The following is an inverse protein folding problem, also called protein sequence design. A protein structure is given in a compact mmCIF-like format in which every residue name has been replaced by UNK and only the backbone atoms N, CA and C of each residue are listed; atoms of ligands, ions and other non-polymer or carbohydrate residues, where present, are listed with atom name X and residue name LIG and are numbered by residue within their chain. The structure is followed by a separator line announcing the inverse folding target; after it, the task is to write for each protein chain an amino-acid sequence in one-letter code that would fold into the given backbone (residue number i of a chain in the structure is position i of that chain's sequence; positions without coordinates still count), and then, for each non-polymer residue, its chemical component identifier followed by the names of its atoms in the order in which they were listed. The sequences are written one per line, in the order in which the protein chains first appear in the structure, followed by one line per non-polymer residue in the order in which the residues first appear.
data_IF_135263008127
#
_entry.id   IF_135263008127
#
_cell.length_a   1.000
_cell.length_b   1.000
_cell.length_c   1.000
_cell.angle_alpha   90.00
_cell.angle_beta   90.00
_cell.angle_gamma   90.00
#
_symmetry.space_group_name_H-M   'P 1'
#
loop_
_entity.id
_entity.type
_entity.pdbx_description
1 polymer ?
#
# COMPACT_ATOMS: atom_id res chain seq x y z
N UNK A 1 -17.93 18.73 -2.73
CA UNK A 1 -18.08 17.97 -4.32
C UNK A 1 -17.65 16.65 -4.17
N UNK A 2 -16.31 16.42 -4.32
CA UNK A 2 -15.49 15.27 -5.01
C UNK A 2 -15.27 14.00 -3.39
N UNK A 3 -15.06 15.33 -2.25
CA UNK A 3 -15.08 14.55 -0.90
C UNK A 3 -17.04 13.92 -0.64
N UNK A 4 -17.88 14.64 -0.65
CA UNK A 4 -19.04 14.66 -1.00
C UNK A 4 -19.31 13.23 -1.09
N UNK A 5 -19.21 12.85 -1.95
CA UNK A 5 -19.40 11.80 -2.88
C UNK A 5 -19.02 10.23 -2.65
N UNK A 6 -17.66 10.49 -2.18
CA UNK A 6 -16.98 9.84 -1.49
C UNK A 6 -17.17 9.34 -0.28
N UNK A 7 -17.99 10.06 0.61
CA UNK A 7 -18.51 10.01 1.58
C UNK A 7 -19.64 9.12 1.90
N UNK A 8 -20.59 9.38 0.83
CA UNK A 8 -21.59 8.69 0.67
C UNK A 8 -21.50 7.25 -0.14
N UNK A 9 -20.47 7.22 -0.73
CA UNK A 9 -20.17 5.74 -1.54
C UNK A 9 -19.21 4.80 -0.65
N UNK A 10 -18.63 5.56 0.48
CA UNK A 10 -17.48 4.27 0.74
C UNK A 10 -16.52 4.49 0.51
N UNK A 11 -16.36 5.52 -0.76
CA UNK A 11 -15.02 5.00 -2.18
C UNK A 11 -13.80 6.05 -1.03
N UNK A 12 -12.70 5.00 -1.08
CA UNK A 12 -11.42 6.01 -0.92
C UNK A 12 -10.93 6.50 -1.20
N UNK A 13 -10.39 7.83 -0.49
CA UNK A 13 -9.21 8.50 -1.65
C UNK A 13 -8.39 7.69 -2.66
N UNK A 14 -7.93 8.43 -3.55
CA UNK A 14 -7.47 8.01 -4.85
C UNK A 14 -6.02 7.48 -4.38
N UNK A 15 -5.74 8.62 -3.80
CA UNK A 15 -3.95 8.80 -3.12
C UNK A 15 -4.04 7.34 -2.07
N UNK A 16 -5.05 7.01 -1.36
CA UNK A 16 -5.43 5.57 -0.54
C UNK A 16 -5.20 4.63 -1.70
N UNK A 17 -5.39 4.51 -2.45
CA UNK A 17 -5.66 3.42 -3.35
C UNK A 17 -4.52 3.23 -4.11
N UNK A 18 -3.40 4.17 -4.09
CA UNK A 18 -2.29 4.16 -4.57
C UNK A 18 -0.93 3.86 -3.75
N UNK A 19 -1.19 4.49 -2.85
CA UNK A 19 -0.50 3.98 -1.55
C UNK A 19 -0.67 2.25 -1.27
N UNK A 20 -1.88 1.87 -1.55
CA UNK A 20 -1.90 0.26 -1.04
C UNK A 20 -1.29 -0.15 -1.96
N UNK A 21 -1.51 0.27 -3.47
CA UNK A 21 -0.59 -0.57 -4.42
C UNK A 21 0.60 -1.02 -4.17
N UNK A 22 1.35 0.52 -4.42
CA UNK A 22 2.73 0.86 -4.16
C UNK A 22 3.37 -0.60 -2.79
N UNK A 23 2.58 -0.43 -1.44
CA UNK A 23 3.44 -1.18 -0.85
C UNK A 23 2.28 -2.86 -0.42
N UNK A 24 1.48 -3.25 -1.12
CA UNK A 24 1.23 -4.58 -2.00
C UNK A 24 2.54 -4.84 -2.14
N UNK A 25 3.22 -4.06 -3.47
CA UNK A 25 4.35 -4.57 -4.24
C UNK A 25 5.46 -4.31 -3.70
N UNK A 26 5.50 -3.71 -2.20
CA UNK A 26 7.11 -3.34 -1.58
C UNK A 26 6.80 -5.10 -0.96
N UNK A 27 5.65 -5.25 -0.40
CA UNK A 27 5.83 -6.38 0.75
C UNK A 27 6.48 -7.90 -0.66
N UNK A 28 5.34 -7.64 -1.64
CA UNK A 28 5.95 -8.84 -2.41
C UNK A 28 7.41 -8.71 -2.46
N UNK A 29 8.30 -7.88 -2.87
CA UNK A 29 9.30 -7.71 -3.15
C UNK A 29 10.11 -8.09 -1.73
N UNK A 30 10.08 -7.77 -0.48
CA UNK A 30 10.42 -8.52 0.93
C UNK A 30 10.43 -9.50 1.25
N UNK A 31 9.17 -10.54 0.74
CA UNK A 31 8.73 -11.67 0.95
C UNK A 31 9.42 -12.52 -0.76
N UNK A 32 9.88 -11.70 -1.58
CA UNK A 32 10.60 -12.40 -2.79
C UNK A 32 11.95 -13.03 -2.75
N UNK A 33 12.27 -14.22 -3.01
CA UNK A 33 13.12 -14.99 -2.49
C UNK A 33 14.73 -14.38 -2.73
N UNK A 34 15.69 -14.09 -2.63
CA UNK A 34 16.84 -13.57 -2.71
C UNK A 34 17.39 -14.36 -4.42
N UNK A 35 17.75 -13.39 -4.95
CA UNK A 35 17.82 -13.61 -6.59
C UNK A 35 16.61 -13.29 -7.59
N UNK A 36 15.80 -13.36 -7.35
CA UNK A 36 14.61 -13.03 -8.08
C UNK A 36 14.51 -11.36 -8.60
N UNK A 37 14.34 -11.72 -9.75
CA UNK A 37 14.41 -9.89 -10.07
C UNK A 37 13.96 -8.72 -9.76
N UNK A 38 12.48 -8.92 -8.95
CA UNK A 38 11.88 -8.00 -7.84
C UNK A 38 12.45 -7.33 -6.89
N UNK A 39 13.45 -8.96 -5.95
CA UNK A 39 14.58 -8.39 -5.09
C UNK A 39 16.09 -7.79 -5.39
N UNK A 40 16.25 -8.59 -6.68
CA UNK A 40 17.83 -7.60 -7.04
C UNK A 40 17.32 -6.62 -7.56
N UNK A 41 15.91 -5.79 -8.15
CA UNK A 41 15.92 -4.72 -8.66
C UNK A 41 15.93 -3.19 -7.55
N UNK A 42 15.17 -4.39 -6.27
CA UNK A 42 15.03 -3.36 -5.02
C UNK A 42 16.82 -3.27 -4.72
N UNK A 43 17.50 -4.09 -4.54
CA UNK A 43 19.09 -3.54 -3.50
C UNK A 43 19.80 -2.91 -4.76
N UNK A 44 19.46 -2.93 -6.07
CA UNK A 44 20.02 -2.16 -7.10
C UNK A 44 20.03 -0.62 -7.15
N UNK A 45 20.86 -0.24 -6.85
CA UNK A 45 21.11 1.22 -6.14
C UNK A 45 22.25 2.17 -7.38
N UNK A 46 21.60 2.76 -8.64
CA UNK A 46 22.11 3.00 -9.74
C UNK A 46 23.40 3.71 -9.45
N UNK A 47 24.38 3.57 -9.61
CA UNK A 47 25.61 4.50 -9.14
C UNK A 47 25.47 5.92 -10.14
N UNK A 48 25.70 6.75 -9.44
CA UNK A 48 26.26 8.33 -9.43
C UNK A 48 25.60 9.02 -8.59
N UNK A 49 26.26 10.27 -8.75
CA UNK A 49 25.77 11.45 -8.39
C UNK A 49 24.45 12.24 -8.65
N UNK A 50 23.30 12.51 -8.15
CA UNK A 50 22.12 13.28 -8.63
C UNK A 50 21.81 14.51 -9.32
N UNK A 51 21.54 14.48 -10.41
CA UNK A 51 21.80 15.94 -10.99
C UNK A 51 20.99 17.15 -9.66
N UNK A 52 21.56 18.47 -9.67
CA UNK A 52 21.42 19.34 -8.79
C UNK A 52 19.77 20.08 -9.65
N UNK A 53 18.67 20.67 -8.83
CA UNK A 53 17.88 21.25 -9.52
C UNK A 53 16.46 20.20 -8.94
N UNK A 54 15.45 20.02 -9.47
CA UNK A 54 14.18 18.81 -9.35
C UNK A 54 14.95 18.08 -9.74
N UNK A 55 15.29 16.91 -9.76
CA UNK A 55 15.57 15.34 -9.99
C UNK A 55 14.04 14.56 -9.71
N UNK A 56 13.83 13.80 -11.15
CA UNK A 56 12.42 12.96 -10.90
C UNK A 56 12.36 12.17 -9.51
N UNK A 57 11.59 11.77 -9.04
CA UNK A 57 11.28 10.99 -7.96
C UNK A 57 11.54 9.75 -8.20
N UNK A 58 12.60 9.11 -7.73
CA UNK A 58 12.58 7.33 -7.70
C UNK A 58 11.11 6.92 -7.21
N UNK A 59 11.40 5.77 -7.10
CA UNK A 59 10.41 4.55 -7.22
C UNK A 59 10.13 4.26 -5.47
N UNK A 60 11.56 4.38 -5.20
CA UNK A 60 12.18 4.40 -3.66
C UNK A 60 11.88 5.52 -2.96
N UNK A 61 11.95 6.48 -3.46
CA UNK A 61 11.47 7.70 -2.75
C UNK A 61 10.36 8.43 -2.43
N UNK A 62 9.26 7.29 -3.43
CA UNK A 62 7.54 7.43 -3.19
C UNK A 62 7.20 6.11 -2.42
N UNK A 63 7.82 5.45 -2.09
CA UNK A 63 7.74 4.45 -0.76
C UNK A 63 7.80 5.18 0.15
N UNK A 64 8.86 5.69 0.03
CA UNK A 64 9.50 5.90 1.96
C UNK A 64 7.95 7.50 2.04
N UNK A 65 7.60 7.88 0.74
CA UNK A 65 6.60 8.85 1.75
C UNK A 65 5.30 8.02 1.48
N UNK A 66 5.12 7.21 1.21
CA UNK A 66 3.76 6.42 1.11
C UNK A 66 4.20 5.29 2.78
N UNK A 67 5.13 5.10 3.04
CA UNK A 67 5.50 4.50 4.27
C UNK A 67 5.21 5.58 5.58
N UNK A 68 5.88 6.72 5.59
CA UNK A 68 5.72 7.95 6.21
C UNK A 68 4.56 8.46 6.47
N UNK A 69 3.29 8.51 5.43
CA UNK A 69 2.38 8.54 5.56
C UNK A 69 1.09 7.65 6.38
N UNK A 70 1.62 6.87 6.51
CA UNK A 70 1.10 5.41 7.32
C UNK A 70 1.58 4.63 8.73
N UNK A 71 2.85 5.61 9.06
CA UNK A 71 3.88 5.53 10.06
C UNK A 71 4.31 3.78 10.32
N UNK A 72 4.42 3.64 8.56
CA UNK A 72 5.27 2.14 8.79
C UNK A 72 6.66 2.24 8.18
N UNK A 73 7.33 0.60 8.81
CA UNK A 73 8.97 0.76 9.22
C UNK A 73 8.66 -0.65 7.38
N UNK A 74 10.19 -0.42 7.25
CA UNK A 74 10.42 -1.92 6.24
C UNK A 74 10.44 -2.98 7.37
N UNK A 75 10.47 -2.75 8.44
CA UNK A 75 10.26 -4.15 9.20
C UNK A 75 9.15 -4.62 9.46
N UNK A 76 8.01 -3.78 9.66
CA UNK A 76 6.67 -4.12 9.82
C UNK A 76 5.98 -4.91 8.42
N UNK A 77 6.53 -5.34 6.89
CA UNK A 77 6.72 -5.78 6.07
C UNK A 77 7.44 -7.19 5.86
N UNK A 78 7.87 -7.42 7.52
CA UNK A 78 7.79 -8.87 7.83
C UNK A 78 7.11 -9.93 8.09
N UNK A 79 6.06 -8.72 9.02
CA UNK A 79 4.72 -9.67 9.75
C UNK A 79 3.64 -9.36 8.27
N UNK A 80 2.99 -10.12 7.45
CA UNK A 80 2.66 -10.60 6.54
C UNK A 80 0.87 -10.20 6.74
N UNK A 81 0.52 -10.26 7.93
CA UNK A 81 -0.87 -10.35 8.41
C UNK A 81 -1.03 -8.95 8.93
N UNK A 82 0.09 -8.27 9.53
CA UNK A 82 -0.07 -6.83 9.96
C UNK A 82 0.37 -6.11 8.90
N UNK A 83 1.50 -5.95 7.90
CA UNK A 83 1.49 -5.75 6.96
C UNK A 83 0.21 -5.88 5.48
N UNK A 84 -0.33 -6.53 5.64
CA UNK A 84 -1.79 -6.72 4.76
C UNK A 84 -2.69 -5.98 5.31
N UNK A 85 -2.92 -5.51 6.38
CA UNK A 85 -3.90 -5.03 7.37
C UNK A 85 -3.63 -3.54 7.39
N UNK A 86 -2.42 -3.08 7.23
CA UNK A 86 -2.06 -1.88 7.40
C UNK A 86 -2.02 -0.77 5.47
N UNK A 87 -1.69 -2.04 4.62
CA UNK A 87 -2.09 -1.21 3.74
C UNK A 87 -3.11 -1.32 3.00
N UNK A 88 -4.27 -2.22 3.62
CA UNK A 88 -5.48 -2.29 3.00
C UNK A 88 -6.21 -0.77 3.39
N UNK A 89 -6.59 -0.78 1.93
CA UNK A 89 -7.72 0.43 2.31
C UNK A 89 -9.20 0.09 1.65
N UNK A 90 -9.89 0.67 2.50
CA UNK A 90 -11.47 0.19 2.03
C UNK A 90 -11.77 0.37 0.69
N UNK A 91 -12.31 -0.46 0.45
CA UNK A 91 -12.95 -0.87 -0.97
C UNK A 91 -14.60 -0.77 -0.51
N UNK A 92 -15.60 0.16 -0.84
CA UNK A 92 -17.13 -0.05 -1.15
C UNK A 92 -17.64 -1.37 -1.58
N UNK A 93 -17.10 -1.76 -2.33
CA UNK A 93 -17.22 -3.50 -2.86
C UNK A 93 -16.98 -4.27 -1.65
N UNK A 94 -16.09 -4.45 -0.63
CA UNK A 94 -15.89 -5.45 0.76
C UNK A 94 -17.40 -5.02 1.48
N UNK A 95 -17.51 -3.86 1.75
CA UNK A 95 -18.31 -3.31 2.47
C UNK A 95 -20.02 -4.02 2.45
N UNK A 96 -20.32 -4.34 0.99
CA UNK A 96 -21.68 -5.04 1.04
C UNK A 96 -21.83 -6.84 1.56
N UNK A 97 -20.64 -7.37 1.42
CA UNK A 97 -20.74 -8.45 1.98
C UNK A 97 -21.23 -8.71 3.67
N UNK A 98 -20.79 -7.72 4.38
CA UNK A 98 -21.07 -7.93 5.62
C UNK A 98 -22.41 -6.93 6.23
N UNK A 99 -22.90 -6.25 5.14
CA UNK A 99 -24.69 -6.49 5.64
C UNK A 99 -25.13 -7.55 5.32
N UNK A 100 -24.53 -8.82 4.71
CA UNK A 100 -25.57 -9.71 4.38
C UNK A 100 -25.57 -10.88 5.65
N UNK A 101 -24.90 -10.56 6.08
CA UNK A 101 -24.55 -11.50 7.35
C UNK A 101 -25.71 -11.01 8.83
N UNK A 102 -26.73 -11.17 8.24
CA UNK A 102 -27.57 -10.57 9.53
C UNK A 102 -27.91 -12.26 10.81
N UNK A 103 -27.57 -12.21 11.84
CA UNK A 103 -27.63 -13.03 13.01
C UNK A 103 -28.78 -14.42 12.81
N UNK A 104 -28.46 -14.99 12.43
CA UNK A 104 -29.64 -16.51 12.30
C UNK A 104 -29.63 -16.67 13.98
N UNK A 105 -30.82 -16.17 14.02
CA UNK A 105 -31.83 -16.66 15.27
C UNK A 105 -31.32 -18.38 15.80
N UNK A 106 -30.68 -18.43 16.68
CA UNK A 106 -30.50 -19.70 17.25
C UNK A 106 -31.74 -19.75 18.38
N UNK A 107 -32.87 -20.12 18.35
CA UNK A 107 -33.93 -20.69 19.66
C UNK A 107 -33.40 -20.98 20.93
#
# INVERSE_FOLDING_TARGET
MNVDVRRRTGVAPITDKMWESQLRWFGHVVWSAEGTVANTAYHLSPPGRRPRGRPKKRWMDRMKEDMRALQLTPEDAQDRVKWKKACQTADPATARDESSASPRDTR
#
